data_IF_630850742791
#
_entry.id   IF_630850742791
#
_cell.length_a   1.000
_cell.length_b   1.000
_cell.length_c   1.000
_cell.angle_alpha   90.00
_cell.angle_beta   90.00
_cell.angle_gamma   90.00
#
_symmetry.space_group_name_H-M   'P 1'
#
loop_
_entity.id
_entity.type
_entity.pdbx_description
1 polymer ?
#
# COMPACT_ATOMS: atom_id res chain seq x y z
N UNK A 1 3.30 -5.64 -20.77
CA UNK A 1 4.23 -5.65 -19.55
C UNK A 1 4.29 -4.24 -19.11
N UNK A 2 3.38 -3.76 -17.98
CA UNK A 2 3.48 -2.80 -17.38
C UNK A 2 4.87 -2.22 -16.57
N UNK A 3 5.65 -1.48 -16.96
CA UNK A 3 7.18 -0.87 -16.60
C UNK A 3 6.13 -0.24 -15.60
N UNK A 4 6.87 -1.33 -14.18
CA UNK A 4 6.54 -1.01 -12.41
C UNK A 4 7.27 0.15 -12.35
N UNK A 5 8.64 0.70 -13.40
CA UNK A 5 9.51 1.71 -12.58
C UNK A 5 8.95 3.68 -12.98
N UNK A 6 7.66 2.93 -13.29
CA UNK A 6 7.15 4.68 -13.11
C UNK A 6 5.72 4.42 -12.50
N UNK A 7 5.44 5.23 -11.46
CA UNK A 7 4.60 5.81 -10.90
C UNK A 7 3.35 6.30 -11.98
N UNK A 8 1.90 5.88 -11.92
CA UNK A 8 1.24 6.69 -13.17
C UNK A 8 1.33 7.95 -12.22
N UNK A 9 1.50 8.97 -13.34
CA UNK A 9 1.30 10.96 -12.52
C UNK A 9 -0.21 10.39 -11.80
N UNK A 10 -0.17 11.09 -11.38
CA UNK A 10 -1.64 11.32 -10.66
C UNK A 10 -1.99 13.02 -11.72
N UNK A 11 -3.36 12.34 -12.73
CA UNK A 11 -3.84 13.29 -13.33
C UNK A 11 -4.30 14.01 -12.71
N UNK A 12 -4.38 15.68 -13.44
CA UNK A 12 -4.41 16.97 -13.00
C UNK A 12 -6.12 16.99 -12.18
N UNK A 13 -6.42 17.38 -11.45
CA UNK A 13 -7.81 16.96 -10.74
C UNK A 13 -8.70 17.47 -11.26
N UNK A 14 -8.60 18.57 -12.29
CA UNK A 14 -9.79 19.03 -12.84
C UNK A 14 -10.26 17.72 -14.19
N UNK A 15 -9.05 16.62 -14.26
CA UNK A 15 -9.53 16.13 -15.24
C UNK A 15 -10.14 14.56 -14.71
N UNK A 16 -10.15 14.43 -13.19
CA UNK A 16 -10.67 12.93 -12.39
C UNK A 16 -12.21 13.23 -12.62
N UNK A 17 -12.62 13.72 -12.95
CA UNK A 17 -14.42 13.58 -12.86
C UNK A 17 -14.38 13.05 -14.56
N UNK A 18 -13.74 13.51 -15.50
CA UNK A 18 -13.85 13.14 -17.09
C UNK A 18 -13.42 11.96 -17.24
N UNK A 19 -12.04 11.76 -16.67
CA UNK A 19 -11.26 10.48 -16.39
C UNK A 19 -12.74 9.09 -15.57
N UNK A 20 -13.28 9.43 -14.41
CA UNK A 20 -13.95 8.69 -14.04
C UNK A 20 -14.92 8.20 -14.46
N UNK A 21 -15.77 9.18 -15.17
CA UNK A 21 -17.14 9.20 -15.81
C UNK A 21 -16.88 8.41 -17.74
N UNK A 22 -15.73 8.94 -18.03
CA UNK A 22 -15.13 7.65 -19.20
C UNK A 22 -14.98 6.02 -18.94
N UNK A 23 -13.84 6.11 -17.67
CA UNK A 23 -14.05 4.35 -16.97
C UNK A 23 -15.29 4.01 -16.52
N UNK A 24 -15.67 4.40 -15.84
CA UNK A 24 -17.08 4.00 -15.47
C UNK A 24 -18.39 3.68 -16.73
N UNK A 25 -17.98 4.26 -17.78
CA UNK A 25 -19.00 4.17 -18.79
C UNK A 25 -19.34 2.81 -19.64
N UNK A 26 -18.07 1.92 -19.22
CA UNK A 26 -17.85 0.59 -19.79
C UNK A 26 -19.05 -0.39 -19.20
N UNK A 27 -19.58 0.02 -17.66
CA UNK A 27 -20.06 -0.84 -16.67
C UNK A 27 -21.54 -0.76 -16.73
N UNK A 28 -22.11 -1.88 -16.54
CA UNK A 28 -23.73 -1.61 -16.19
C UNK A 28 -24.33 -1.26 -14.95
N UNK A 29 -25.90 -1.48 -14.60
CA UNK A 29 -25.73 -1.89 -13.11
C UNK A 29 -25.61 -0.29 -12.41
N UNK A 30 -24.72 -0.72 -11.71
CA UNK A 30 -24.74 0.47 -10.07
C UNK A 30 -24.22 1.77 -10.92
N UNK A 31 -23.16 1.32 -12.02
CA UNK A 31 -22.60 2.43 -12.80
C UNK A 31 -23.36 3.41 -12.85
N UNK A 32 -24.27 3.58 -13.83
CA UNK A 32 -24.95 4.89 -14.69
C UNK A 32 -25.84 5.50 -13.41
N UNK A 33 -26.37 4.97 -12.08
CA UNK A 33 -26.45 5.70 -10.92
C UNK A 33 -25.54 6.08 -10.24
N UNK A 34 -24.31 6.00 -9.72
CA UNK A 34 -23.16 6.49 -9.57
C UNK A 34 -23.09 7.66 -10.53
N UNK A 35 -22.87 8.16 -12.08
CA UNK A 35 -22.11 8.72 -12.78
C UNK A 35 -23.35 9.48 -12.34
N UNK A 36 -24.77 9.39 -12.34
CA UNK A 36 -25.95 10.76 -12.25
C UNK A 36 -25.33 11.91 -11.02
N UNK A 37 -24.65 10.92 -10.13
CA UNK A 37 -24.68 11.63 -8.73
C UNK A 37 -22.75 12.41 -8.95
N UNK A 38 -21.87 12.12 -9.76
CA UNK A 38 -21.02 12.36 -9.91
C UNK A 38 -20.81 14.25 -10.63
N UNK A 39 -20.56 15.40 -9.74
CA UNK A 39 -20.96 16.54 -9.94
C UNK A 39 -19.71 17.35 -10.06
N UNK A 40 -18.96 16.67 -9.18
CA UNK A 40 -17.71 17.46 -9.09
C UNK A 40 -16.13 16.83 -9.33
N UNK A 41 -15.09 17.29 -9.40
CA UNK A 41 -13.57 16.30 -9.17
C UNK A 41 -13.42 16.05 -7.89
N UNK A 42 -14.04 17.06 -6.65
CA UNK A 42 -13.86 16.48 -5.35
C UNK A 42 -14.32 15.40 -5.22
N UNK A 43 -15.43 14.97 -5.50
CA UNK A 43 -16.00 13.43 -5.43
C UNK A 43 -15.11 12.47 -5.87
N UNK A 44 -13.98 13.06 -6.28
CA UNK A 44 -13.30 11.47 -6.65
C UNK A 44 -12.59 11.44 -6.40
N UNK A 45 -11.90 10.73 -5.37
CA UNK A 45 -10.25 10.33 -5.21
C UNK A 45 -9.36 9.06 -5.73
N UNK A 46 -8.55 9.99 -6.75
CA UNK A 46 -7.55 8.87 -7.39
C UNK A 46 -6.32 8.48 -6.47
N UNK A 47 -6.07 7.06 -6.12
CA UNK A 47 -5.06 6.94 -5.67
C UNK A 47 -4.20 5.82 -6.85
N UNK A 48 -3.69 5.85 -6.84
CA UNK A 48 -2.39 4.85 -8.13
C UNK A 48 -1.74 3.58 -6.93
N UNK A 49 -2.74 2.39 -7.46
CA UNK A 49 -1.85 1.33 -6.52
C UNK A 49 -0.66 0.84 -6.89
N UNK A 50 0.54 0.49 -5.97
CA UNK A 50 1.35 -0.01 -5.59
C UNK A 50 1.58 -1.21 -4.72
N UNK A 51 2.62 -1.46 -4.77
CA UNK A 51 3.12 -3.12 -4.51
C UNK A 51 4.28 -2.80 -4.35
N UNK A 52 4.87 -3.03 -3.37
CA UNK A 52 6.31 -2.87 -2.48
C UNK A 52 6.88 -3.87 -1.74
N UNK A 53 7.50 -4.70 -1.82
CA UNK A 53 8.38 -5.03 -0.39
C UNK A 53 10.10 -4.73 -0.40
N UNK A 54 10.06 -4.22 0.28
CA UNK A 54 11.51 -3.72 0.05
C UNK A 54 12.19 -4.90 0.94
N UNK A 55 13.82 -5.00 0.18
CA UNK A 55 14.94 -6.00 0.25
C UNK A 55 15.34 -5.64 1.79
N UNK A 56 16.00 -6.64 2.48
CA UNK A 56 16.35 -6.46 3.78
C UNK A 56 17.40 -5.66 3.80
N UNK A 57 18.41 -5.28 4.55
CA UNK A 57 17.51 -4.76 5.75
C UNK A 57 16.43 -3.78 6.20
N UNK A 58 15.53 -3.77 6.49
CA UNK A 58 14.78 -2.83 7.25
C UNK A 58 14.93 -2.00 7.62
N UNK A 59 16.41 -1.81 8.11
CA UNK A 59 16.60 -0.86 9.61
C UNK A 59 17.94 0.10 8.93
N UNK A 60 18.17 1.00 10.19
CA UNK A 60 20.08 1.69 9.38
C UNK A 60 20.20 2.42 10.86
N UNK A 61 20.69 1.87 11.97
CA UNK A 61 21.20 2.40 13.15
C UNK A 61 20.06 2.69 14.20
N UNK A 62 19.28 3.17 14.54
CA UNK A 62 17.81 3.08 15.68
C UNK A 62 16.94 3.36 15.00
N UNK A 63 16.62 3.31 13.50
CA UNK A 63 15.77 3.30 12.52
C UNK A 63 14.55 2.42 12.18
N UNK A 64 14.19 1.55 12.07
CA UNK A 64 13.53 0.13 11.41
C UNK A 64 12.29 0.40 10.34
N UNK A 65 12.17 0.35 9.84
CA UNK A 65 10.83 0.32 8.56
C UNK A 65 9.79 -0.70 9.09
N UNK A 66 8.52 -0.16 8.76
CA UNK A 66 7.56 -0.94 8.96
C UNK A 66 5.69 -0.84 8.61
N UNK A 67 5.09 -1.26 8.16
CA UNK A 67 4.01 -1.27 7.45
C UNK A 67 3.91 -1.13 5.83
N UNK A 68 3.41 0.00 5.73
CA UNK A 68 3.56 0.59 3.99
C UNK A 68 4.82 0.57 3.41
N UNK A 69 5.40 1.14 4.71
CA UNK A 69 7.37 1.88 3.69
C UNK A 69 8.33 0.39 4.06
N UNK A 70 7.69 -0.49 4.37
CA UNK A 70 8.59 -1.88 4.08
C UNK A 70 7.70 -3.26 2.95
N UNK A 71 5.65 -2.75 3.17
CA UNK A 71 4.76 -3.83 2.56
C UNK A 71 4.24 -3.50 2.54
N UNK A 72 3.62 -2.41 1.48
CA UNK A 72 3.01 -1.70 0.68
C UNK A 72 2.29 -3.25 0.13
N UNK A 73 0.94 -3.50 0.43
CA UNK A 73 0.04 -4.46 -0.39
C UNK A 73 -0.63 -3.72 -1.32
N UNK A 74 -1.43 -3.80 -2.40
CA UNK A 74 -2.38 -3.86 -2.84
C UNK A 74 -3.83 -3.82 -2.57
N UNK A 75 -4.63 -2.80 -2.95
CA UNK A 75 -5.84 -3.61 -1.88
C UNK A 75 -6.72 -4.69 -2.10
N UNK A 76 -6.21 -5.35 -3.40
CA UNK A 76 -6.85 -6.56 -3.37
C UNK A 76 -6.94 -7.54 -2.43
N UNK A 77 -5.58 -7.17 -1.98
CA UNK A 77 -5.45 -8.33 -0.72
C UNK A 77 -6.11 -7.90 0.52
N UNK A 78 -6.95 -6.82 0.65
CA UNK A 78 -7.40 -6.15 2.15
C UNK A 78 -7.07 -6.43 3.21
N UNK A 79 -5.38 -6.63 3.81
CA UNK A 79 -4.40 -6.64 4.52
C UNK A 79 -3.64 -6.31 5.09
N UNK A 80 -3.43 -4.57 4.08
CA UNK A 80 -2.06 -3.76 4.34
C UNK A 80 -2.16 -3.66 6.12
N UNK A 81 -3.37 -3.10 6.94
CA UNK A 81 -3.62 -3.02 8.27
C UNK A 81 -2.99 -4.01 8.99
N UNK A 82 -3.19 -5.37 8.89
CA UNK A 82 -3.14 -6.54 9.49
C UNK A 82 -1.45 -6.47 9.21
N UNK A 83 -0.41 -6.40 8.23
CA UNK A 83 0.84 -6.74 8.32
C UNK A 83 1.56 -4.95 8.95
N UNK A 84 0.74 -4.35 9.07
CA UNK A 84 1.59 -3.57 10.23
C UNK A 84 0.96 -3.48 11.46
N UNK A 85 -0.11 -4.34 12.02
CA UNK A 85 -0.58 -4.74 13.22
C UNK A 85 0.53 -5.77 13.24
N UNK A 86 0.61 -6.42 12.92
CA UNK A 86 1.33 -7.64 12.85
C UNK A 86 3.24 -7.57 13.62
N UNK A 87 3.73 -6.09 12.44
CA UNK A 87 4.38 -5.44 12.67
C UNK A 87 5.01 -4.57 14.17
N UNK A 88 3.88 -4.35 14.36
CA UNK A 88 3.84 -3.37 16.00
C UNK A 88 3.44 -4.29 16.99
N UNK A 89 2.93 -5.57 16.93
CA UNK A 89 2.86 -6.58 17.87
C UNK A 89 4.10 -7.09 18.31
N UNK A 90 5.15 -7.31 17.32
CA UNK A 90 6.86 -8.37 17.24
C UNK A 90 7.40 -7.17 17.89
N UNK A 91 7.80 -5.89 17.22
CA UNK A 91 8.33 -5.07 17.28
C UNK A 91 7.72 -4.90 19.11
N UNK A 92 7.00 -4.30 19.67
CA UNK A 92 6.44 -4.17 21.49
C UNK A 92 7.11 -5.39 21.93
N UNK A 93 6.88 -6.85 21.53
CA UNK A 93 7.65 -8.02 21.99
C UNK A 93 8.86 -7.73 22.46
N UNK A 94 9.65 -7.42 20.94
CA UNK A 94 11.28 -7.38 21.19
C UNK A 94 11.46 -6.21 21.61
N UNK A 95 11.16 -5.18 22.19
CA UNK A 95 11.74 -3.84 22.73
C UNK A 95 11.29 -4.16 24.14
N UNK A 96 10.24 -4.87 24.80
CA UNK A 96 10.07 -5.17 25.80
C UNK A 96 11.17 -6.73 26.13
N UNK A 97 12.14 -7.18 25.59
CA UNK A 97 12.67 -7.98 25.88
C UNK A 97 14.06 -7.47 25.54
N UNK A 98 14.36 -5.80 25.29
CA UNK A 98 15.24 -5.43 25.42
C UNK A 98 15.97 -5.07 23.97
N UNK A 99 15.64 -5.54 23.26
CA UNK A 99 16.30 -5.47 21.82
C UNK A 99 16.81 -4.73 21.00
N UNK A 100 17.98 -4.34 20.66
CA UNK A 100 18.58 -3.43 19.87
C UNK A 100 17.87 -3.23 18.26
N UNK A 101 17.51 -1.83 17.72
CA UNK A 101 17.12 -1.44 16.93
C UNK A 101 18.09 -2.40 15.65
N UNK A 102 19.14 -3.02 15.27
CA UNK A 102 19.32 -3.71 14.35
C UNK A 102 18.92 -5.33 14.90
N UNK A 103 18.48 -5.59 16.07
CA UNK A 103 17.90 -7.19 16.26
C UNK A 103 16.23 -6.67 15.77
N UNK A 104 15.83 -5.86 15.99
CA UNK A 104 14.38 -5.62 15.51
C UNK A 104 13.83 -5.12 14.20
N UNK A 105 14.92 -4.79 13.04
CA UNK A 105 14.74 -5.25 11.91
C UNK A 105 15.33 -6.19 11.37
N UNK A 106 15.87 -7.09 11.69
CA UNK A 106 16.52 -7.89 11.46
C UNK A 106 15.09 -9.38 11.57
N UNK A 107 14.94 -9.28 12.83
CA UNK A 107 13.58 -9.77 13.10
C UNK A 107 12.06 -9.74 12.42
N UNK A 108 11.98 -8.20 12.28
CA UNK A 108 10.96 -8.10 11.20
C UNK A 108 11.35 -8.84 9.75
N UNK A 109 12.47 -8.11 9.27
CA UNK A 109 12.91 -8.83 8.11
C UNK A 109 13.08 -10.43 7.54
N UNK A 110 13.16 -11.04 8.94
CA UNK A 110 12.93 -12.73 8.23
C UNK A 110 11.34 -13.24 8.83
N UNK A 111 10.53 -12.53 9.84
CA UNK A 111 9.43 -13.01 9.78
C UNK A 111 8.41 -12.72 8.55
N UNK A 112 8.51 -11.87 8.16
CA UNK A 112 8.13 -11.47 6.45
C UNK A 112 8.74 -11.55 5.26
N UNK A 113 10.21 -12.23 5.24
CA UNK A 113 10.51 -12.82 4.31
C UNK A 113 10.02 -14.26 4.11
N UNK A 114 9.28 -14.84 5.53
CA UNK A 114 8.80 -16.07 4.56
C UNK A 114 7.30 -15.73 3.57
N UNK A 115 7.09 -14.75 4.08
CA UNK A 115 5.95 -14.19 3.01
C UNK A 115 6.26 -13.27 1.39
N UNK A 116 7.76 -13.63 1.21
CA UNK A 116 7.99 -13.17 0.10
C UNK A 116 8.20 -14.19 -1.07
N UNK A 117 8.11 -15.00 -0.67
CA UNK A 117 7.99 -16.56 -1.21
C UNK A 117 7.08 -16.43 -2.73
N UNK A 118 7.41 -16.10 -4.15
CA UNK A 118 6.87 -15.74 -5.24
C UNK A 118 5.94 -16.84 -5.50
N UNK A 119 4.65 -16.26 -5.65
CA UNK A 119 3.28 -17.55 -5.71
C UNK A 119 3.18 -17.45 -7.64
#
# INVERSE_FOLDING_TARGET
MLDATLAPQRPPREHLLELFRERLSAYAFVAPEILEQMTSSEQVDFRALYWLLLPPPWHAGRVVLVGDAAHTATPHLAYRVGLAFEDAVVLGELVAEGAGADELGQALGETFAALAEPI
#
